data_IF_586313705874
#
_entry.id   IF_586313705874
#
_cell.length_a   1.000
_cell.length_b   1.000
_cell.length_c   1.000
_cell.angle_alpha   90.00
_cell.angle_beta   90.00
_cell.angle_gamma   90.00
#
_symmetry.space_group_name_H-M   'P 1'
#
loop_
_entity.id
_entity.type
_entity.pdbx_description
1 polymer ?
#
# COMPACT_ATOMS: atom_id res chain seq x y z
N UNK A 1 14.44 18.51 12.14
CA UNK A 1 14.90 17.56 11.16
C UNK A 1 13.95 16.58 10.36
N UNK A 2 13.94 16.20 9.31
CA UNK A 2 12.69 14.86 9.02
C UNK A 2 13.95 13.86 8.07
N UNK A 3 12.92 12.76 8.07
CA UNK A 3 13.46 11.36 7.64
C UNK A 3 12.19 10.97 6.82
N UNK A 4 13.21 10.91 5.38
CA UNK A 4 12.06 10.56 4.15
C UNK A 4 12.20 9.04 4.12
N UNK A 5 10.94 8.49 4.05
CA UNK A 5 11.04 6.69 3.46
C UNK A 5 9.80 6.36 2.32
N UNK A 6 10.89 5.46 1.82
CA UNK A 6 10.55 5.51 0.38
C UNK A 6 10.05 3.57 0.31
N UNK A 7 9.38 3.03 -0.12
CA UNK A 7 8.67 1.68 0.54
C UNK A 7 8.55 1.36 -1.15
N UNK A 8 9.65 0.42 -1.82
CA UNK A 8 9.56 -0.53 -3.09
C UNK A 8 9.41 -1.75 -2.78
N UNK A 9 8.87 -2.35 -4.36
CA UNK A 9 8.61 -4.02 -4.48
C UNK A 9 9.02 -3.89 -5.49
N UNK A 10 10.22 -4.67 -5.37
CA UNK A 10 10.95 -5.90 -7.22
C UNK A 10 11.87 -6.76 -6.77
N UNK A 11 12.22 -7.41 -7.71
CA UNK A 11 13.51 -8.35 -7.58
C UNK A 11 14.54 -7.94 -7.73
N UNK A 12 14.99 -6.31 -8.26
CA UNK A 12 16.32 -5.96 -9.20
C UNK A 12 17.08 -5.14 -7.41
N UNK A 13 18.76 -5.27 -7.99
CA UNK A 13 18.94 -4.87 -6.94
C UNK A 13 19.11 -3.37 -6.22
N UNK A 14 18.85 -2.61 -7.35
CA UNK A 14 19.08 -0.81 -7.22
C UNK A 14 17.33 -0.85 -6.81
N UNK A 15 16.74 0.23 -5.60
CA UNK A 15 15.87 0.41 -5.03
C UNK A 15 15.21 1.24 -6.06
N UNK A 16 16.17 2.36 -6.70
CA UNK A 16 15.01 3.10 -7.95
C UNK A 16 14.74 2.25 -9.41
N UNK A 17 14.98 0.86 -9.27
CA UNK A 17 14.72 0.01 -10.46
C UNK A 17 13.49 -0.19 -9.88
N UNK A 18 12.70 -0.48 -9.14
CA UNK A 18 11.84 -0.87 -8.32
C UNK A 18 10.66 -0.51 -7.90
N UNK A 19 9.51 -1.04 -8.31
CA UNK A 19 8.41 -0.31 -8.44
C UNK A 19 7.97 0.29 -6.98
N UNK A 20 7.88 1.64 -7.04
CA UNK A 20 7.24 2.45 -5.85
C UNK A 20 5.89 2.41 -5.30
N UNK A 21 6.05 1.85 -4.10
CA UNK A 21 4.45 1.50 -3.44
C UNK A 21 3.92 2.41 -2.67
N UNK A 22 5.02 3.42 -2.03
CA UNK A 22 4.40 5.06 -1.35
C UNK A 22 5.58 5.54 -0.66
N UNK A 23 5.26 6.63 -0.18
CA UNK A 23 6.60 7.25 0.92
C UNK A 23 6.29 7.91 1.69
N UNK A 24 6.61 8.42 2.57
CA UNK A 24 5.72 9.24 3.60
C UNK A 24 7.02 9.78 4.70
N UNK A 25 7.04 11.14 5.59
CA UNK A 25 8.11 11.96 5.85
C UNK A 25 7.64 11.75 7.59
N UNK A 26 8.56 11.04 8.39
CA UNK A 26 8.71 11.48 9.62
C UNK A 26 9.20 12.82 9.92
N UNK A 27 8.73 13.65 10.69
CA UNK A 27 8.47 15.37 10.61
C UNK A 27 9.39 15.29 12.79
N UNK A 28 9.99 16.02 12.47
CA UNK A 28 10.15 17.14 13.85
C UNK A 28 11.36 15.93 14.90
N UNK A 29 11.72 15.03 14.04
CA UNK A 29 13.20 14.27 14.78
C UNK A 29 14.10 15.66 15.15
N UNK A 30 14.43 15.69 16.69
CA UNK A 30 15.49 16.61 17.05
C UNK A 30 16.87 16.36 16.80
N UNK A 31 17.29 17.46 16.34
CA UNK A 31 18.94 17.38 15.95
C UNK A 31 19.67 16.78 16.90
N UNK A 32 20.11 15.44 16.84
CA UNK A 32 21.09 14.92 17.52
C UNK A 32 22.58 14.69 16.39
N UNK A 33 23.85 14.15 17.07
CA UNK A 33 25.00 13.73 16.25
C UNK A 33 24.35 12.21 15.50
N UNK A 34 25.37 12.22 14.48
CA UNK A 34 25.09 10.80 13.78
C UNK A 34 25.20 9.42 14.66
N UNK A 35 24.31 9.02 14.33
CA UNK A 35 24.35 7.28 14.90
C UNK A 35 22.56 7.61 16.68
N UNK A 36 22.79 8.52 16.70
CA UNK A 36 21.75 8.91 18.19
C UNK A 36 20.10 8.38 17.83
N UNK A 37 20.04 9.61 16.47
CA UNK A 37 18.63 9.03 16.20
C UNK A 37 18.37 7.74 16.13
N UNK A 38 17.35 7.11 16.43
CA UNK A 38 17.03 5.53 16.46
C UNK A 38 15.28 5.84 15.77
N UNK A 39 15.37 5.02 14.70
CA UNK A 39 13.91 4.99 14.08
C UNK A 39 13.67 3.54 13.82
N UNK A 40 12.77 3.70 14.44
CA UNK A 40 12.20 2.00 14.35
C UNK A 40 11.10 1.91 12.90
N UNK A 41 11.28 1.19 11.74
CA UNK A 41 10.34 0.99 10.94
C UNK A 41 9.56 -0.78 10.91
N UNK A 42 8.96 -0.28 10.92
CA UNK A 42 7.93 -1.87 10.77
C UNK A 42 7.17 -2.43 9.62
N UNK A 43 6.74 -3.45 8.87
CA UNK A 43 6.68 -3.83 8.00
C UNK A 43 5.55 -4.90 8.57
N UNK A 44 4.52 -4.81 7.94
CA UNK A 44 3.25 -5.17 8.14
C UNK A 44 2.60 -6.34 6.99
N UNK A 45 2.44 -7.44 7.20
CA UNK A 45 1.78 -7.75 5.44
C UNK A 45 0.71 -8.53 5.96
N UNK A 46 -0.61 -8.78 5.52
CA UNK A 46 -1.74 -9.34 5.80
C UNK A 46 -1.80 -10.60 5.07
N UNK A 47 -2.72 -11.07 5.11
CA UNK A 47 -2.78 -12.37 4.15
C UNK A 47 -3.62 -11.57 2.46
N UNK A 48 -4.37 -10.59 2.75
CA UNK A 48 -5.15 -9.78 1.60
C UNK A 48 -3.65 -9.58 0.43
N UNK A 49 -2.24 -9.25 1.32
CA UNK A 49 -1.43 -8.24 0.71
C UNK A 49 -1.27 -6.59 0.69
N UNK A 50 -2.08 -6.50 1.85
CA UNK A 50 -2.31 -5.08 2.15
C UNK A 50 -0.94 -4.85 3.12
N UNK A 51 0.39 -3.84 2.91
CA UNK A 51 1.33 -3.88 3.70
C UNK A 51 1.23 -3.04 4.16
N UNK A 52 1.03 -2.52 5.63
CA UNK A 52 1.22 -1.42 6.59
C UNK A 52 2.89 -0.87 6.88
N UNK A 53 3.06 0.29 7.03
CA UNK A 53 4.28 0.43 7.18
C UNK A 53 4.29 1.40 7.95
N UNK A 54 4.99 1.59 9.33
CA UNK A 54 5.20 2.13 10.61
C UNK A 54 5.93 2.62 10.84
N UNK A 55 6.46 4.04 11.06
CA UNK A 55 7.88 4.33 11.58
C UNK A 55 7.68 5.44 13.09
N UNK A 56 8.71 4.72 13.36
CA UNK A 56 8.76 5.28 15.44
C UNK A 56 10.02 5.89 15.55
N UNK A 57 10.40 7.30 15.43
CA UNK A 57 11.22 7.75 16.45
C UNK A 57 10.88 7.61 17.80
N UNK A 58 12.16 6.07 18.20
CA UNK A 58 11.94 5.91 19.59
C UNK A 58 12.67 7.17 20.69
N UNK A 59 13.36 8.19 20.68
CA UNK A 59 13.31 9.20 20.90
C UNK A 59 12.54 9.87 21.47
N UNK A 60 11.83 10.97 21.02
CA UNK A 60 10.59 11.31 21.49
C UNK A 60 8.93 10.42 20.77
N UNK A 61 8.78 9.54 20.58
CA UNK A 61 7.68 8.48 20.43
C UNK A 61 7.16 8.77 19.58
N UNK A 62 7.18 10.10 18.54
CA UNK A 62 6.48 10.29 17.12
C UNK A 62 6.82 9.18 16.21
N UNK A 63 5.33 8.94 15.88
CA UNK A 63 4.96 8.21 14.70
C UNK A 63 4.30 8.15 13.35
N UNK A 64 4.66 7.92 12.09
CA UNK A 64 3.87 8.38 11.28
C UNK A 64 4.06 6.49 10.03
N UNK A 65 2.75 6.22 10.05
CA UNK A 65 2.19 5.28 9.70
C UNK A 65 1.27 5.65 8.34
N UNK A 66 1.72 4.76 7.47
CA UNK A 66 1.24 4.48 5.63
C UNK A 66 0.41 3.13 5.60
N UNK A 67 -0.58 2.71 5.17
CA UNK A 67 -1.33 1.45 4.27
C UNK A 67 -1.06 1.66 2.83
N UNK A 68 -0.43 0.39 2.39
CA UNK A 68 -0.08 0.36 0.95
C UNK A 68 -1.08 -0.83 0.86
N UNK A 69 -1.56 -0.78 -0.32
CA UNK A 69 -2.39 -1.61 -0.57
C UNK A 69 -1.43 -2.50 -2.00
N UNK A 70 -1.81 -3.36 -2.05
CA UNK A 70 -0.91 -4.10 -3.37
C UNK A 70 -1.13 -3.66 -4.06
N UNK A 71 -0.88 -2.96 -5.19
CA UNK A 71 -1.79 -2.28 -6.26
C UNK A 71 -2.05 -3.74 -7.45
N UNK A 72 -3.00 -4.36 -7.17
CA UNK A 72 -3.74 -5.03 -8.40
C UNK A 72 -4.50 -4.60 -9.44
N UNK A 73 -4.13 -3.29 -9.63
CA UNK A 73 -4.44 -1.83 -10.33
C UNK A 73 -5.58 -1.32 -10.37
N UNK A 74 -6.80 -1.97 -9.41
CA UNK A 74 -7.88 -1.44 -9.41
C UNK A 74 -8.12 -0.76 -8.38
N UNK A 75 -8.79 1.02 -8.67
CA UNK A 75 -9.22 1.28 -7.99
C UNK A 75 -10.61 0.97 -7.41
N UNK A 76 -11.17 1.81 -6.20
CA UNK A 76 -12.26 1.33 -6.01
C UNK A 76 -13.27 1.79 -6.27
N UNK A 77 -12.93 2.83 -7.75
CA UNK A 77 -14.18 3.15 -8.15
C UNK A 77 -14.36 1.78 -9.44
N UNK A 78 -12.93 1.23 -9.97
CA UNK A 78 -12.74 0.30 -10.82
C UNK A 78 -13.41 -0.92 -9.94
N UNK A 79 -13.44 -1.66 -8.66
CA UNK A 79 -13.70 -2.24 -8.34
C UNK A 79 -15.48 -2.51 -8.46
N UNK A 80 -16.11 -1.32 -8.05
CA UNK A 80 -17.25 -1.07 -7.68
C UNK A 80 -18.21 -1.29 -9.32
N UNK A 81 -17.48 -0.50 -10.08
CA UNK A 81 -18.05 -1.15 -11.82
C UNK A 81 -17.53 -2.29 -12.12
N UNK A 82 -17.03 -3.24 -11.45
CA UNK A 82 -16.77 -4.65 -12.04
C UNK A 82 -17.78 -5.05 -11.69
N UNK A 83 -18.20 -5.18 -10.24
CA UNK A 83 -19.38 -5.27 -9.39
C UNK A 83 -20.41 -5.00 -9.99
N UNK A 84 -20.78 -4.25 -10.87
CA UNK A 84 -22.05 -3.83 -11.37
C UNK A 84 -22.22 -4.54 -12.68
N UNK A 85 -20.78 -4.40 -13.35
CA UNK A 85 -20.82 -4.96 -14.96
C UNK A 85 -21.47 -6.56 -14.68
N UNK A 86 -20.59 -7.33 -13.79
CA UNK A 86 -20.91 -8.38 -13.19
C UNK A 86 -22.67 -9.39 -12.84
N UNK A 87 -23.15 -8.01 -12.22
CA UNK A 87 -24.78 -8.24 -11.51
C UNK A 87 -25.36 -8.45 -13.02
N UNK A 88 -25.23 -6.81 -14.03
CA UNK A 88 -25.95 -7.38 -15.33
C UNK A 88 -25.40 -8.23 -16.20
N UNK A 89 -24.41 -8.89 -16.38
CA UNK A 89 -24.37 -9.93 -17.16
C UNK A 89 -24.77 -11.47 -16.34
N UNK A 90 -24.58 -11.75 -15.51
CA UNK A 90 -25.46 -12.38 -14.82
C UNK A 90 -26.94 -12.83 -14.90
N UNK A 91 -27.62 -11.19 -14.94
CA UNK A 91 -28.49 -11.69 -15.23
C UNK A 91 -29.12 -11.78 -16.76
N UNK A 92 -28.53 -10.93 -17.60
CA UNK A 92 -28.13 -11.36 -19.20
C UNK A 92 -28.05 -12.72 -19.44
N UNK A 93 -26.86 -13.74 -18.63
CA UNK A 93 -26.30 -15.29 -18.43
C UNK A 93 -27.85 -16.20 -18.29
N UNK A 94 -28.74 -15.78 -17.16
CA UNK A 94 -29.31 -15.98 -16.28
C UNK A 94 -30.94 -16.01 -17.98
N UNK A 95 -31.23 -14.60 -18.45
CA UNK A 95 -32.27 -15.26 -19.32
C UNK A 95 -31.72 -15.79 -20.44
N UNK A 96 -30.43 -15.99 -21.25
CA UNK A 96 -29.98 -16.94 -22.31
C UNK A 96 -30.13 -18.18 -21.85
N UNK A 97 -29.78 -18.44 -20.91
CA UNK A 97 -29.83 -19.93 -20.23
C UNK A 97 -31.26 -20.62 -19.75
N UNK A 98 -32.19 -19.44 -19.93
CA UNK A 98 -33.91 -19.82 -20.12
C UNK A 98 -34.62 -19.72 -21.24
N UNK A 99 -33.90 -20.14 -22.23
CA UNK A 99 -34.18 -19.94 -23.76
C UNK A 99 -32.85 -20.52 -24.49
N UNK A 100 -32.62 -21.33 -24.43
CA UNK A 100 -31.96 -22.16 -25.22
C UNK A 100 -32.36 -22.25 -26.62
N UNK A 101 -31.87 -21.56 -27.85
CA UNK A 101 -31.94 -21.74 -28.94
C UNK A 101 -32.77 -23.35 -29.42
#
# INVERSE_FOLDING_TARGET
TQVEIKVCQGEREMAGDNKLLGQFTLIGIPPAPRGVPQIEVTFDIDANGIVHVSAKDKGTGREQQIVIQSSGGLSKDDIENMVKNAEKYAEEDRRKKRFPK
#
